data_IF_896356534496
#
_entry.id   IF_896356534496
#
_cell.length_a   1.000
_cell.length_b   1.000
_cell.length_c   1.000
_cell.angle_alpha   90.00
_cell.angle_beta   90.00
_cell.angle_gamma   90.00
#
_symmetry.space_group_name_H-M   'P 1'
#
loop_
_entity.id
_entity.type
_entity.pdbx_description
1 polymer ?
#
# COMPACT_ATOMS: atom_id res chain seq x y z
N UNK A 1 18.62 27.24 19.94
CA UNK A 1 18.09 26.08 18.56
C UNK A 1 18.40 26.90 17.38
N UNK A 2 18.85 26.11 15.82
CA UNK A 2 19.01 26.81 14.50
C UNK A 2 17.68 26.64 13.89
N UNK A 3 17.25 27.52 13.08
CA UNK A 3 15.75 27.98 12.83
C UNK A 3 16.65 26.99 11.05
N UNK A 4 15.77 26.19 10.57
CA UNK A 4 15.28 26.09 8.66
C UNK A 4 14.11 26.43 8.66
N UNK A 5 14.03 27.50 7.47
CA UNK A 5 13.31 28.36 6.58
C UNK A 5 12.67 26.32 5.77
N UNK A 6 11.38 26.47 5.81
CA UNK A 6 10.65 25.23 5.03
C UNK A 6 10.96 25.61 3.44
N UNK A 7 10.75 26.76 2.95
CA UNK A 7 11.21 27.01 1.64
C UNK A 7 12.51 26.97 0.64
N UNK A 8 13.28 27.59 2.25
CA UNK A 8 14.93 26.99 1.78
C UNK A 8 15.17 25.46 1.63
N UNK A 9 14.81 25.06 2.79
CA UNK A 9 14.63 23.38 2.67
C UNK A 9 14.21 22.65 1.35
N UNK A 10 12.81 22.85 1.20
CA UNK A 10 12.13 22.50 -0.15
C UNK A 10 13.24 22.86 -1.33
N UNK A 11 13.72 23.93 -1.48
CA UNK A 11 14.54 24.50 -2.43
C UNK A 11 15.69 23.46 -2.47
N UNK A 12 16.73 23.05 -1.84
CA UNK A 12 17.39 22.03 -1.73
C UNK A 12 16.88 20.49 -1.77
N UNK A 13 15.87 19.86 -1.19
CA UNK A 13 15.54 18.95 -1.61
C UNK A 13 15.18 18.60 -2.87
N UNK A 14 14.32 19.53 -3.99
CA UNK A 14 14.11 19.59 -5.16
C UNK A 14 15.45 19.49 -6.17
N UNK A 15 16.61 20.64 -5.82
CA UNK A 15 17.89 20.42 -6.04
C UNK A 15 18.38 19.19 -5.80
N UNK A 16 18.27 18.45 -4.77
CA UNK A 16 18.52 16.88 -4.66
C UNK A 16 17.70 15.87 -5.76
N UNK A 17 16.62 15.72 -5.74
CA UNK A 17 16.19 15.44 -6.57
C UNK A 17 16.37 15.30 -8.09
N UNK A 18 16.73 16.71 -8.83
CA UNK A 18 17.29 17.14 -10.45
C UNK A 18 18.13 16.64 -10.48
N UNK A 19 19.38 16.49 -8.96
CA UNK A 19 21.07 15.73 -9.64
C UNK A 19 21.39 14.62 -8.85
N UNK A 20 20.26 13.94 -8.57
CA UNK A 20 20.12 12.46 -8.02
C UNK A 20 21.21 12.07 -8.68
N UNK A 21 22.24 10.78 -7.54
CA UNK A 21 23.34 10.18 -8.06
C UNK A 21 23.77 9.16 -7.05
N UNK A 22 23.44 8.23 -7.42
CA UNK A 22 24.21 6.77 -6.42
C UNK A 22 26.04 7.69 -6.23
N UNK A 23 25.80 7.28 -4.74
CA UNK A 23 27.59 7.85 -4.30
C UNK A 23 27.61 6.39 -4.14
N UNK A 24 28.95 5.94 -4.70
CA UNK A 24 29.71 4.35 -3.69
C UNK A 24 30.63 4.55 -3.13
N UNK A 25 30.56 5.30 -2.09
CA UNK A 25 31.52 5.08 -1.13
C UNK A 25 30.40 4.39 0.11
N UNK A 26 31.47 4.18 1.26
CA UNK A 26 31.26 3.48 2.38
C UNK A 26 29.87 4.22 3.14
N UNK A 27 29.66 5.23 3.32
CA UNK A 27 28.43 6.40 3.61
C UNK A 27 27.65 6.24 2.92
N UNK A 28 27.67 5.75 1.51
CA UNK A 28 26.61 5.78 0.16
C UNK A 28 25.74 4.56 -0.06
N UNK A 29 26.89 3.58 0.44
CA UNK A 29 26.30 1.83 0.95
C UNK A 29 25.28 1.90 2.13
N UNK A 30 25.77 2.53 3.31
CA UNK A 30 25.50 2.48 4.47
C UNK A 30 24.20 3.35 4.57
N UNK A 31 23.58 4.65 3.61
CA UNK A 31 22.47 5.20 3.64
C UNK A 31 21.57 4.21 2.24
N UNK A 32 22.09 3.61 1.45
CA UNK A 32 21.05 2.54 0.71
C UNK A 32 20.91 1.27 1.73
N UNK A 33 21.66 1.08 2.68
CA UNK A 33 21.25 -0.13 3.15
C UNK A 33 20.00 0.40 4.36
N UNK A 34 20.50 1.51 5.39
CA UNK A 34 19.12 2.28 6.12
C UNK A 34 17.73 2.48 5.35
N UNK A 35 17.86 2.81 3.81
CA UNK A 35 16.97 3.35 3.18
C UNK A 35 15.93 2.12 2.60
N UNK A 36 16.87 0.64 2.17
CA UNK A 36 16.20 -0.67 2.14
C UNK A 36 15.67 -1.66 3.28
N UNK A 37 16.35 -0.89 4.32
CA UNK A 37 16.20 -1.78 5.54
C UNK A 37 14.61 -1.55 6.23
N UNK A 38 14.00 -2.71 6.87
CA UNK A 38 13.04 -2.18 7.12
C UNK A 38 12.03 -1.33 8.00
N UNK A 39 13.11 -0.61 9.18
CA UNK A 39 12.98 0.35 9.85
C UNK A 39 12.64 1.90 9.41
N UNK A 40 11.32 2.21 9.23
CA UNK A 40 10.84 3.46 8.77
C UNK A 40 11.16 4.41 9.10
N UNK A 41 11.14 4.67 10.93
CA UNK A 41 11.44 5.57 11.73
C UNK A 41 12.67 6.19 11.00
N UNK A 42 13.88 5.56 11.10
CA UNK A 42 15.25 5.86 10.61
C UNK A 42 15.38 6.24 9.45
N UNK A 43 15.10 5.51 8.54
CA UNK A 43 14.82 6.37 7.39
C UNK A 43 14.27 7.64 7.15
N UNK A 44 13.28 8.06 7.97
CA UNK A 44 12.98 9.77 7.93
C UNK A 44 14.19 10.37 8.77
N UNK A 45 14.12 10.12 9.75
CA UNK A 45 15.35 10.40 10.29
C UNK A 45 16.95 10.69 9.95
N UNK A 46 16.96 10.07 8.88
CA UNK A 46 18.35 9.79 7.89
C UNK A 46 18.40 11.14 7.51
N UNK A 47 17.19 10.93 5.93
CA UNK A 47 16.92 11.87 5.35
C UNK A 47 16.61 13.96 5.60
N UNK A 48 15.80 13.35 6.88
CA UNK A 48 15.29 14.72 7.62
C UNK A 48 17.00 15.63 7.93
N UNK A 49 17.85 14.66 8.31
CA UNK A 49 19.15 15.28 9.15
C UNK A 49 19.96 15.55 8.01
N UNK A 50 20.02 14.80 6.69
CA UNK A 50 20.46 15.46 5.61
C UNK A 50 20.14 16.48 4.82
N UNK A 51 18.82 16.29 4.60
CA UNK A 51 18.21 17.80 4.38
C UNK A 51 18.15 19.07 4.92
N UNK A 52 18.15 19.02 6.64
CA UNK A 52 18.51 19.82 7.67
C UNK A 52 19.87 20.51 7.25
N UNK A 53 21.23 19.96 7.66
CA UNK A 53 22.29 20.20 7.20
C UNK A 53 22.56 20.55 5.61
N UNK A 54 22.06 19.69 4.91
CA UNK A 54 22.70 20.72 3.64
C UNK A 54 21.99 21.71 3.69
N UNK A 55 20.96 22.62 4.42
CA UNK A 55 20.14 23.55 4.18
C UNK A 55 20.54 24.84 5.08
N UNK A 56 21.18 24.11 6.29
CA UNK A 56 21.93 25.10 7.17
C UNK A 56 22.93 24.40 7.87
N UNK A 57 24.58 25.04 7.58
CA UNK A 57 26.02 23.70 7.89
C UNK A 57 26.31 23.83 9.23
N UNK A 58 25.59 24.42 10.11
CA UNK A 58 25.62 24.59 11.72
C UNK A 58 24.70 23.90 12.19
N UNK A 59 23.89 23.32 11.73
CA UNK A 59 23.01 22.37 12.33
C UNK A 59 23.82 21.22 13.16
N UNK A 60 23.40 20.63 13.96
CA UNK A 60 23.66 19.36 14.46
C UNK A 60 22.85 18.43 14.12
N UNK A 61 23.49 17.21 12.87
CA UNK A 61 22.58 16.25 12.44
C UNK A 61 22.39 15.10 12.91
N UNK A 62 22.97 15.35 14.50
CA UNK A 62 22.21 13.92 15.45
C UNK A 62 21.11 14.32 16.52
N UNK A 63 20.96 15.54 15.95
CA UNK A 63 19.79 16.34 17.18
C UNK A 63 17.94 15.76 15.93
N UNK A 64 17.69 15.51 17.09
CA UNK A 64 15.98 15.26 16.74
C UNK A 64 14.83 16.29 17.12
N UNK A 65 15.10 16.83 18.17
CA UNK A 65 14.38 18.23 18.90
C UNK A 65 14.18 19.12 19.29
N UNK A 66 13.75 20.10 19.00
CA UNK A 66 13.98 21.57 19.24
C UNK A 66 14.02 21.81 20.83
N UNK A 67 13.93 20.72 21.84
CA UNK A 67 14.68 20.58 23.31
C UNK A 67 16.03 19.92 23.77
N UNK A 68 16.82 19.62 22.30
CA UNK A 68 18.16 19.14 22.38
C UNK A 68 19.09 20.49 22.82
N UNK A 69 19.75 20.57 23.60
CA UNK A 69 20.76 21.47 24.48
C UNK A 69 22.21 21.51 23.91
N UNK A 70 22.46 20.64 22.48
CA UNK A 70 23.77 20.90 21.68
C UNK A 70 23.62 22.19 20.28
N UNK A 71 25.10 22.66 20.90
CA UNK A 71 24.76 23.54 19.49
C UNK A 71 24.48 23.14 18.28
N UNK A 72 23.86 23.85 17.75
CA UNK A 72 22.84 23.20 16.24
C UNK A 72 21.90 22.15 16.10
N UNK A 73 21.14 22.34 17.41
CA UNK A 73 20.07 21.93 17.72
C UNK A 73 18.60 22.71 17.17
N UNK A 74 17.98 21.82 16.69
CA UNK A 74 16.81 22.45 15.85
C UNK A 74 15.49 21.06 15.86
N UNK A 75 14.58 21.87 15.30
CA UNK A 75 13.26 20.87 15.38
C UNK A 75 13.16 20.06 14.57
N UNK A 76 13.76 18.46 14.03
CA UNK A 76 13.34 17.94 13.14
C UNK A 76 12.28 17.21 12.90
N UNK A 77 11.15 17.53 14.13
CA UNK A 77 9.69 16.75 13.52
C UNK A 77 9.50 17.79 12.66
N UNK A 78 9.70 18.93 12.48
CA UNK A 78 8.41 20.29 12.01
C UNK A 78 9.29 20.10 10.37
N UNK A 79 10.59 20.04 10.12
CA UNK A 79 10.96 19.53 9.10
C UNK A 79 10.42 18.48 8.25
N UNK A 80 10.67 16.97 9.03
CA UNK A 80 10.41 16.12 8.23
C UNK A 80 8.76 16.42 8.00
N UNK A 81 7.68 16.73 9.16
CA UNK A 81 6.66 16.72 8.66
C UNK A 81 6.05 17.61 7.77
N UNK A 82 6.41 19.24 7.67
CA UNK A 82 6.27 19.77 7.07
C UNK A 82 6.95 19.83 5.37
N UNK A 83 8.37 19.33 5.25
CA UNK A 83 8.88 19.05 3.98
C UNK A 83 9.26 17.67 3.59
N UNK A 84 9.47 16.85 4.12
CA UNK A 84 9.89 15.32 3.77
C UNK A 84 8.59 14.36 3.34
N UNK A 85 7.58 14.71 4.36
CA UNK A 85 6.39 13.70 4.10
C UNK A 85 5.22 14.55 2.83
N UNK A 86 5.11 15.77 2.64
CA UNK A 86 4.70 16.13 1.49
C UNK A 86 5.31 15.76 0.06
N UNK A 87 7.08 15.86 0.24
CA UNK A 87 7.67 15.25 -0.86
C UNK A 87 7.55 13.98 -1.22
N UNK A 88 8.01 13.28 0.02
CA UNK A 88 7.46 11.71 -0.44
C UNK A 88 5.96 11.46 -1.02
N UNK A 89 4.76 12.45 -0.77
CA UNK A 89 3.18 11.79 -1.40
C UNK A 89 3.60 12.18 -3.08
N UNK A 90 4.04 13.37 -2.97
CA UNK A 90 4.03 14.15 -4.44
C UNK A 90 4.86 13.27 -5.54
N UNK A 91 6.23 12.92 -5.13
CA UNK A 91 7.60 12.45 -5.74
C UNK A 91 7.40 11.07 -5.78
N UNK A 92 7.68 10.58 -4.29
CA UNK A 92 8.20 8.72 -4.44
C UNK A 92 7.34 8.35 -3.36
N UNK A 93 5.29 8.64 -3.79
CA UNK A 93 4.65 7.77 -2.76
C UNK A 93 4.82 6.41 -2.01
N UNK A 94 5.64 6.55 -0.64
CA UNK A 94 5.25 5.35 0.23
C UNK A 94 6.88 4.70 0.48
N UNK A 95 7.51 5.27 -0.73
CA UNK A 95 9.21 4.59 -0.77
C UNK A 95 9.96 5.34 0.03
N UNK A 96 9.45 5.87 1.26
CA UNK A 96 10.60 6.15 2.29
C UNK A 96 9.72 5.45 3.54
N UNK A 97 8.53 5.49 3.96
CA UNK A 97 7.85 4.51 4.56
C UNK A 97 6.26 4.52 4.48
N UNK A 98 5.73 5.65 4.19
CA UNK A 98 4.30 6.19 4.00
C UNK A 98 3.70 6.85 5.05
N UNK A 99 4.71 7.08 6.41
CA UNK A 99 4.11 7.39 7.48
C UNK A 99 3.30 9.29 7.19
N UNK A 100 2.70 9.57 8.00
CA UNK A 100 1.95 10.96 7.82
C UNK A 100 2.63 11.80 9.13
N UNK A 101 3.26 10.96 10.26
CA UNK A 101 3.50 11.76 11.56
C UNK A 101 5.30 10.59 11.95
N UNK A 102 6.25 10.38 11.21
CA UNK A 102 7.17 9.73 10.87
C UNK A 102 7.95 10.14 12.89
N UNK A 103 7.57 11.36 13.24
CA UNK A 103 8.15 11.31 14.49
C UNK A 103 7.77 11.06 15.59
N UNK A 104 6.42 10.95 15.42
CA UNK A 104 5.62 10.22 16.86
C UNK A 104 6.42 9.02 17.52
N UNK A 105 6.85 7.91 16.41
CA UNK A 105 7.43 7.00 17.12
C UNK A 105 8.43 6.81 18.17
N UNK A 106 8.76 5.67 18.86
CA UNK A 106 9.22 6.23 20.04
C UNK A 106 10.87 6.81 19.51
N UNK A 107 11.46 5.81 18.45
CA UNK A 107 12.88 5.98 18.14
C UNK A 107 13.06 7.61 18.04
N UNK A 108 12.37 8.26 17.06
CA UNK A 108 12.19 9.74 17.09
C UNK A 108 12.03 10.75 18.10
N UNK A 109 11.17 10.16 19.20
CA UNK A 109 10.73 10.88 20.43
C UNK A 109 11.87 10.87 21.40
N UNK A 110 13.14 10.99 21.41
CA UNK A 110 14.29 11.10 22.28
C UNK A 110 15.23 12.83 21.01
N UNK A 111 15.08 13.65 22.26
CA UNK A 111 15.74 14.60 21.87
C UNK A 111 16.96 14.55 21.10
N UNK A 112 18.11 13.41 20.85
CA UNK A 112 18.82 13.08 19.83
C UNK A 112 18.96 11.60 20.25
N UNK A 113 19.90 11.14 18.92
CA UNK A 113 20.21 10.09 18.24
C UNK A 113 21.50 9.79 19.29
N UNK A 114 21.44 8.67 20.08
CA UNK A 114 22.72 7.88 20.89
C UNK A 114 22.55 6.48 21.14
N UNK A 115 23.83 5.92 21.34
CA UNK A 115 23.67 4.44 21.18
C UNK A 115 22.43 3.91 22.90
N UNK A 116 22.12 5.16 23.23
CA UNK A 116 22.18 4.58 24.51
C UNK A 116 20.25 5.00 24.76
N UNK A 117 19.73 5.03 23.13
CA UNK A 117 18.40 5.25 23.34
C UNK A 117 17.79 3.81 23.12
N UNK A 118 16.44 3.85 23.57
CA UNK A 118 15.69 2.52 24.20
C UNK A 118 15.24 2.49 22.44
N UNK A 119 16.08 1.01 21.98
CA UNK A 119 15.28 0.36 20.79
C UNK A 119 15.85 -1.02 21.21
N UNK A 120 14.95 -1.87 20.36
CA UNK A 120 14.85 -3.13 20.66
C UNK A 120 16.48 -4.20 20.28
N UNK A 121 16.75 -4.51 20.77
CA UNK A 121 18.07 -5.51 20.60
C UNK A 121 18.08 -6.19 18.92
N UNK A 122 19.49 -6.58 18.56
CA UNK A 122 20.06 -7.11 16.89
C UNK A 122 19.17 -5.76 15.99
N UNK A 123 18.57 -6.17 15.21
CA UNK A 123 18.53 -5.34 13.98
C UNK A 123 18.11 -3.70 13.93
N UNK A 124 17.53 -3.53 15.12
CA UNK A 124 16.97 -1.72 15.08
C UNK A 124 18.16 -1.21 15.87
N UNK A 125 18.95 -2.17 16.65
CA UNK A 125 19.91 -1.44 17.20
C UNK A 125 21.06 -1.52 16.23
N UNK A 126 21.18 -2.50 15.59
CA UNK A 126 22.44 -2.11 14.69
C UNK A 126 21.94 -0.93 13.57
N UNK A 127 20.63 -0.41 12.70
CA UNK A 127 20.51 0.10 12.13
C UNK A 127 20.48 1.69 12.93
N UNK A 128 20.27 1.69 14.10
CA UNK A 128 20.03 2.93 15.23
C UNK A 128 22.11 3.49 15.13
N UNK A 129 22.72 2.91 15.09
CA UNK A 129 24.39 2.39 14.74
C UNK A 129 24.45 3.00 13.50
N UNK A 130 24.73 2.33 12.83
CA UNK A 130 24.60 2.82 11.15
C UNK A 130 23.82 3.90 10.97
N UNK A 131 22.73 4.40 11.51
CA UNK A 131 22.63 6.07 11.45
C UNK A 131 22.93 7.17 11.81
N UNK A 132 23.51 6.73 13.23
CA UNK A 132 24.67 7.74 14.15
C UNK A 132 26.05 7.68 13.60
N UNK A 133 26.36 6.80 12.87
CA UNK A 133 27.55 6.74 12.23
C UNK A 133 27.82 7.99 10.62
N UNK A 134 26.80 7.51 9.70
CA UNK A 134 26.49 8.19 8.82
C UNK A 134 26.40 9.69 9.10
N UNK A 135 25.71 9.97 10.09
CA UNK A 135 25.22 11.51 10.87
C UNK A 135 26.95 11.85 11.20
N UNK A 136 27.05 11.00 11.89
CA UNK A 136 28.50 12.15 12.55
C UNK A 136 29.49 11.74 11.67
N UNK A 137 29.76 11.30 10.00
CA UNK A 137 30.37 11.55 9.50
C UNK A 137 30.65 12.49 8.85
N UNK A 138 29.07 13.25 8.71
CA UNK A 138 28.85 14.62 7.43
C UNK A 138 29.24 15.79 8.36
N UNK A 139 30.40 16.62 7.55
CA UNK A 139 30.41 17.38 8.68
C UNK A 139 30.20 18.87 8.01
N UNK A 140 29.79 18.99 7.00
CA UNK A 140 29.47 20.25 5.67
C UNK A 140 28.25 20.07 5.44
N UNK A 141 27.73 21.15 4.72
CA UNK A 141 26.49 20.94 4.41
C UNK A 141 26.86 20.02 2.59
N UNK A 142 28.26 20.43 2.23
CA UNK A 142 28.16 19.78 0.84
C UNK A 142 28.20 18.38 0.54
N UNK A 143 28.66 17.85 1.91
CA UNK A 143 29.04 16.20 1.91
C UNK A 143 27.17 16.18 2.11
N UNK A 144 26.55 16.63 2.76
CA UNK A 144 25.44 16.16 3.66
C UNK A 144 24.57 16.54 1.92
N UNK A 145 24.43 17.34 1.24
CA UNK A 145 23.80 17.57 -0.10
C UNK A 145 24.34 16.32 -0.82
N UNK A 146 25.71 16.18 -1.10
CA UNK A 146 25.99 15.12 -1.76
C UNK A 146 25.45 13.65 -1.17
N UNK A 147 25.22 13.34 0.23
CA UNK A 147 24.59 12.49 0.84
C UNK A 147 22.96 12.32 0.32
N UNK A 148 22.45 13.42 0.88
CA UNK A 148 20.76 13.66 0.37
C UNK A 148 20.63 13.06 -1.32
N UNK A 149 21.04 13.97 -1.96
CA UNK A 149 21.40 13.55 -3.61
C UNK A 149 21.63 12.10 -3.95
N UNK A 150 22.08 11.01 -3.13
CA UNK A 150 22.65 9.92 -3.00
C UNK A 150 21.20 9.03 -2.29
N UNK A 151 20.61 9.66 -1.37
CA UNK A 151 19.40 9.20 -0.79
C UNK A 151 18.13 9.19 -1.68
N UNK A 152 17.84 10.26 -2.38
CA UNK A 152 16.96 10.91 -3.25
C UNK A 152 17.41 9.49 -4.44
N UNK A 153 18.45 9.46 -4.97
CA UNK A 153 18.44 8.47 -6.07
C UNK A 153 18.22 6.90 -5.03
N UNK A 154 18.29 6.63 -4.40
CA UNK A 154 17.81 5.23 -3.34
C UNK A 154 16.41 5.06 -3.32
N UNK A 155 15.48 6.26 -2.89
CA UNK A 155 13.93 6.44 -3.19
C UNK A 155 13.28 6.18 -4.15
N UNK A 156 14.17 6.92 -5.45
CA UNK A 156 13.74 6.43 -6.82
C UNK A 156 13.97 5.47 -7.01
N UNK A 157 14.85 4.92 -6.79
CA UNK A 157 15.35 3.16 -7.45
C UNK A 157 14.06 2.43 -6.44
N UNK A 158 13.57 2.79 -4.74
CA UNK A 158 12.85 1.74 -4.08
C UNK A 158 11.50 1.83 -4.80
N UNK A 159 11.09 3.16 -5.19
CA UNK A 159 9.88 3.69 -6.08
C UNK A 159 9.42 3.39 -7.61
N UNK A 160 10.63 3.00 -8.02
CA UNK A 160 10.37 2.61 -9.28
C UNK A 160 10.23 0.55 -9.28
N UNK A 161 11.30 0.26 -8.64
CA UNK A 161 10.97 -1.45 -7.81
C UNK A 161 9.58 -1.86 -7.36
N UNK A 162 9.03 -0.75 -6.45
CA UNK A 162 7.60 -1.13 -6.27
C UNK A 162 6.40 -1.03 -7.49
N UNK A 163 6.88 -0.42 -7.98
CA UNK A 163 6.04 0.24 -8.93
C UNK A 163 5.84 -1.23 -10.54
N UNK A 164 7.45 -1.62 -10.76
CA UNK A 164 7.55 -2.65 -10.87
C UNK A 164 6.88 -3.73 -10.66
N UNK A 165 7.25 -3.99 -9.59
CA UNK A 165 6.59 -4.98 -9.06
C UNK A 165 4.93 -5.28 -9.08
N UNK A 166 4.05 -4.11 -10.07
CA UNK A 166 2.25 -4.08 -10.47
C UNK A 166 2.63 -4.01 -11.99
N UNK A 167 3.45 -4.43 -12.31
CA UNK A 167 3.47 -4.25 -13.99
C UNK A 167 3.64 -5.72 -14.15
N UNK A 168 2.88 -6.30 -15.24
CA UNK A 168 3.03 -7.20 -16.29
C UNK A 168 3.93 -7.60 -16.84
N UNK A 169 5.25 -8.35 -17.06
CA UNK A 169 5.40 -8.20 -18.30
C UNK A 169 5.34 -8.51 -19.36
N UNK A 170 5.64 -7.62 -20.55
CA UNK A 170 5.04 -8.16 -21.88
C UNK A 170 5.02 -9.17 -22.35
N UNK A 171 3.73 -9.86 -21.97
CA UNK A 171 3.96 -11.20 -22.55
C UNK A 171 2.97 -11.33 -23.59
N UNK A 172 3.78 -12.22 -24.82
CA UNK A 172 2.79 -12.83 -26.32
C UNK A 172 1.83 -13.65 -25.61
N UNK A 173 1.20 -13.49 -24.70
CA UNK A 173 -0.27 -13.66 -24.80
C UNK A 173 -1.36 -13.05 -25.58
N UNK A 174 -2.23 -14.30 -26.62
CA UNK A 174 -3.05 -13.56 -27.78
C UNK A 174 -3.57 -12.89 -27.21
N UNK A 175 -3.65 -11.50 -27.77
CA UNK A 175 -4.80 -10.19 -27.55
C UNK A 175 -6.19 -10.82 -27.64
N UNK A 176 -6.37 -12.30 -27.67
CA UNK A 176 -7.50 -12.87 -28.27
C UNK A 176 -8.51 -12.77 -27.06
N UNK A 177 -9.81 -11.74 -27.63
CA UNK A 177 -10.83 -11.14 -26.33
C UNK A 177 -11.60 -12.24 -26.38
N UNK A 178 -11.27 -13.15 -25.44
CA UNK A 178 -11.52 -14.71 -25.42
C UNK A 178 -12.23 -14.16 -23.63
N UNK A 179 -13.23 -14.54 -23.72
CA UNK A 179 -13.98 -14.29 -21.64
C UNK A 179 -13.73 -15.31 -21.21
N UNK A 180 -13.68 -17.14 -22.18
CA UNK A 180 -13.13 -18.33 -21.33
C UNK A 180 -12.07 -18.53 -21.00
N UNK A 181 -11.36 -17.81 -21.58
CA UNK A 181 -9.31 -17.70 -20.83
C UNK A 181 -9.23 -16.89 -20.07
N UNK A 182 -10.10 -15.94 -19.57
CA UNK A 182 -10.29 -15.03 -18.23
C UNK A 182 -10.97 -15.96 -17.36
N UNK A 183 -11.87 -16.44 -17.53
CA UNK A 183 -12.75 -17.40 -16.55
C UNK A 183 -11.76 -18.84 -16.10
N UNK A 184 -11.18 -19.01 -16.77
CA UNK A 184 -9.87 -20.08 -16.80
C UNK A 184 -9.03 -20.18 -16.12
N UNK A 185 -8.63 -19.17 -16.27
CA UNK A 185 -7.48 -18.11 -15.62
C UNK A 185 -7.78 -17.72 -14.20
N UNK A 186 -9.12 -17.57 -13.72
CA UNK A 186 -9.68 -16.80 -12.44
C UNK A 186 -9.73 -18.52 -11.46
N UNK A 187 -10.54 -19.81 -12.71
CA UNK A 187 -10.91 -20.89 -11.66
C UNK A 187 -9.21 -21.27 -11.31
N UNK A 188 -8.24 -21.37 -11.63
CA UNK A 188 -6.48 -21.59 -11.31
C UNK A 188 -6.10 -20.76 -10.87
N UNK A 189 -6.11 -19.03 -10.69
CA UNK A 189 -6.18 -18.41 -9.33
C UNK A 189 -6.24 -18.66 -8.22
N UNK A 190 -7.65 -19.15 -8.10
CA UNK A 190 -8.65 -18.61 -7.03
C UNK A 190 -8.08 -20.56 -6.05
N UNK A 191 -7.04 -21.45 -7.16
CA UNK A 191 -6.74 -22.43 -6.15
C UNK A 191 -6.43 -22.30 -4.89
N UNK A 192 -5.40 -20.77 -4.81
CA UNK A 192 -4.80 -20.25 -3.50
C UNK A 192 -5.19 -19.01 -3.62
N UNK A 193 -5.58 -19.48 -2.02
CA UNK A 193 -6.50 -17.88 -0.89
C UNK A 193 -5.36 -16.42 -0.92
N UNK A 194 -3.91 -17.04 -0.41
CA UNK A 194 -2.81 -16.14 -0.22
C UNK A 194 -3.37 -14.94 0.72
N UNK A 195 -4.05 -15.87 2.53
CA UNK A 195 -4.88 -14.83 3.61
C UNK A 195 -6.14 -14.28 3.08
N UNK A 196 -6.75 -14.73 1.79
CA UNK A 196 -8.09 -14.00 1.22
C UNK A 196 -7.71 -13.09 0.26
N UNK A 197 -6.83 -12.72 0.12
CA UNK A 197 -6.63 -11.57 -1.33
C UNK A 197 -7.04 -11.80 -2.80
N UNK A 198 -7.27 -12.71 -3.05
CA UNK A 198 -7.29 -13.45 -4.60
C UNK A 198 -8.70 -12.91 -4.68
N UNK A 199 -9.50 -13.25 -3.75
CA UNK A 199 -11.22 -13.41 -4.02
C UNK A 199 -11.04 -11.72 -4.38
N UNK A 200 -11.13 -11.16 -3.26
CA UNK A 200 -11.29 -9.86 -3.64
C UNK A 200 -10.77 -8.94 -4.95
N UNK A 201 -10.00 -9.29 -5.20
CA UNK A 201 -9.02 -8.43 -6.93
C UNK A 201 -9.90 -9.45 -7.58
N UNK A 202 -10.11 -10.63 -7.56
CA UNK A 202 -11.01 -10.92 -9.15
C UNK A 202 -12.35 -10.09 -8.92
N UNK A 203 -12.71 -9.92 -7.83
CA UNK A 203 -14.08 -9.59 -7.64
C UNK A 203 -13.89 -7.59 -8.31
N UNK A 204 -12.93 -6.98 -7.68
CA UNK A 204 -13.11 -5.73 -8.03
C UNK A 204 -12.48 -5.87 -9.29
N UNK A 205 -11.87 -6.52 -10.05
CA UNK A 205 -11.59 -6.32 -11.50
C UNK A 205 -12.86 -6.67 -12.33
N UNK A 206 -13.64 -7.94 -11.94
CA UNK A 206 -14.52 -7.61 -12.80
C UNK A 206 -15.93 -7.13 -12.61
N UNK A 207 -15.92 -6.38 -11.55
CA UNK A 207 -16.80 -5.00 -11.57
C UNK A 207 -16.64 -3.52 -12.21
N UNK A 208 -14.88 -3.78 -12.15
CA UNK A 208 -14.58 -2.42 -12.82
C UNK A 208 -14.44 -2.81 -14.07
N UNK A 209 -14.65 -3.53 -15.06
CA UNK A 209 -14.76 -3.97 -16.75
C UNK A 209 -16.41 -4.24 -16.72
N UNK A 210 -17.26 -4.43 -15.60
CA UNK A 210 -18.50 -4.59 -15.50
C UNK A 210 -18.90 -3.07 -15.89
N UNK A 211 -18.49 -2.15 -15.05
CA UNK A 211 -18.91 -0.51 -14.76
C UNK A 211 -18.37 0.53 -16.06
N UNK A 212 -17.52 -0.64 -16.70
CA UNK A 212 -15.96 -0.02 -17.69
C UNK A 212 -15.94 1.79 -16.85
N UNK A 213 -15.15 1.59 -15.87
CA UNK A 213 -14.94 2.80 -15.27
C UNK A 213 -15.76 4.04 -14.77
N UNK A 214 -17.26 3.60 -15.04
CA UNK A 214 -18.13 4.69 -15.09
C UNK A 214 -18.54 4.78 -13.17
N UNK A 215 -18.28 3.69 -12.07
CA UNK A 215 -18.45 3.85 -11.45
C UNK A 215 -17.10 3.43 -10.80
N UNK A 216 -16.65 4.22 -9.20
CA UNK A 216 -15.60 3.70 -8.85
C UNK A 216 -15.43 2.43 -7.86
N UNK A 217 -14.96 1.41 -8.12
CA UNK A 217 -14.64 0.40 -6.95
C UNK A 217 -13.69 0.48 -6.74
N UNK A 218 -14.18 0.53 -4.70
CA UNK A 218 -13.25 0.78 -3.98
C UNK A 218 -12.77 -0.90 -3.37
N UNK A 219 -11.67 -1.77 -3.48
CA UNK A 219 -11.48 -2.94 -2.27
C UNK A 219 -10.61 -2.39 -1.08
N UNK A 220 -10.90 -2.82 -0.13
CA UNK A 220 -10.80 -2.63 1.21
C UNK A 220 -9.52 -3.98 1.28
N UNK A 221 -8.48 -3.97 2.23
CA UNK A 221 -7.33 -4.44 2.83
C UNK A 221 -7.90 -5.42 3.77
N UNK A 222 -7.88 -6.46 3.38
CA UNK A 222 -8.73 -7.99 3.92
C UNK A 222 -8.20 -7.68 5.55
N UNK A 223 -7.04 -7.59 6.02
CA UNK A 223 -6.41 -7.34 7.07
C UNK A 223 -6.50 -6.20 8.61
N UNK A 224 -7.16 -4.89 7.21
CA UNK A 224 -6.94 -3.82 8.15
C UNK A 224 -8.55 -3.13 9.19
N UNK A 225 -8.33 -3.52 10.07
CA UNK A 225 -9.68 -3.89 10.84
C UNK A 225 -10.60 -2.50 10.65
N UNK A 226 -11.19 -1.99 10.19
CA UNK A 226 -12.19 -0.95 9.96
C UNK A 226 -11.91 0.31 10.49
N UNK A 227 -10.38 1.18 9.70
CA UNK A 227 -10.37 1.75 10.55
C UNK A 227 -10.78 3.12 9.58
N UNK A 228 -11.66 3.28 9.30
CA UNK A 228 -12.66 4.06 7.86
C UNK A 228 -14.26 4.23 8.64
N UNK A 229 -14.70 4.56 9.01
CA UNK A 229 -16.12 5.23 8.62
C UNK A 229 -17.07 5.01 7.97
N UNK A 230 -16.61 4.75 7.06
CA UNK A 230 -16.84 4.68 5.00
C UNK A 230 -16.69 2.89 4.81
N UNK A 231 -16.16 2.40 5.15
CA UNK A 231 -16.16 0.93 4.78
C UNK A 231 -17.04 0.15 5.12
N UNK A 232 -17.92 -0.05 3.95
CA UNK A 232 -19.09 -1.44 4.53
C UNK A 232 -18.77 -2.56 4.39
N UNK A 233 -18.27 -2.94 2.73
CA UNK A 233 -17.99 -4.25 2.73
C UNK A 233 -16.39 -4.58 2.54
N UNK A 234 -16.45 -5.77 1.84
CA UNK A 234 -14.87 -5.84 1.29
C UNK A 234 -14.41 -5.04 0.27
N UNK A 235 -15.33 -5.12 -0.73
CA UNK A 235 -15.91 -4.14 -1.83
C UNK A 235 -16.80 -3.28 -2.04
N UNK A 236 -16.41 -1.68 -1.96
CA UNK A 236 -17.73 -0.51 -1.84
C UNK A 236 -17.08 -0.21 -3.43
N UNK A 237 -18.69 -0.13 -4.39
CA UNK A 237 -18.85 0.58 -5.22
C UNK A 237 -19.39 1.66 -5.00
N UNK A 238 -19.07 2.84 -5.74
CA UNK A 238 -19.31 4.31 -5.82
C UNK A 238 -19.56 4.71 -7.15
N UNK A 239 -21.14 5.24 -7.40
CA UNK A 239 -21.17 6.36 -8.92
C UNK A 239 -20.74 7.20 -9.38
N UNK A 240 -19.84 8.15 -10.08
CA UNK A 240 -19.58 8.87 -10.06
C UNK A 240 -19.90 10.58 -9.16
N UNK A 241 -20.79 10.51 -8.36
CA UNK A 241 -21.17 11.27 -7.41
C UNK A 241 -21.07 10.89 -5.88
N UNK A 242 -20.18 10.06 -5.77
CA UNK A 242 -19.39 9.09 -4.59
C UNK A 242 -20.88 8.77 -3.74
N UNK A 243 -21.88 8.62 -4.41
CA UNK A 243 -22.75 7.72 -3.77
C UNK A 243 -22.38 6.27 -3.50
N UNK A 244 -22.56 5.74 -2.69
CA UNK A 244 -22.39 4.40 -2.32
C UNK A 244 -23.24 3.79 -3.00
N UNK A 245 -23.37 2.85 -4.16
CA UNK A 245 -23.79 2.38 -4.97
C UNK A 245 -23.84 0.50 -4.55
N UNK A 246 -23.18 0.20 -4.48
CA UNK A 246 -23.20 -1.60 -3.80
C UNK A 246 -22.05 -1.58 -3.03
N UNK A 247 -22.06 -3.03 -2.36
CA UNK A 247 -21.26 -3.36 -1.54
C UNK A 247 -21.16 -4.96 -1.02
N UNK A 248 -19.79 -5.27 -1.50
CA UNK A 248 -19.13 -6.77 -1.50
C UNK A 248 -18.59 -7.20 -0.50
N UNK A 249 -19.39 -8.17 0.39
CA UNK A 249 -18.01 -9.23 1.13
C UNK A 249 -17.98 -10.24 0.36
N UNK A 250 -16.62 -10.40 1.22
CA UNK A 250 -15.95 -11.64 0.67
C UNK A 250 -15.51 -12.82 1.37
N UNK A 251 -16.09 -14.31 1.37
CA UNK A 251 -15.13 -14.85 2.05
C UNK A 251 -14.67 -16.44 1.45
N UNK A 252 -13.12 -16.22 1.85
CA UNK A 252 -11.69 -17.13 1.40
C UNK A 252 -11.60 -18.30 2.27
N UNK A 253 -12.77 -18.06 3.97
CA UNK A 253 -12.13 -19.39 4.73
C UNK A 253 -13.65 -19.28 5.05
N UNK A 254 -13.65 -20.76 5.70
CA UNK A 254 -14.93 -21.00 6.97
C UNK A 254 -15.82 -20.47 7.72
N UNK A 255 -17.23 -20.00 7.28
CA UNK A 255 -17.87 -19.04 7.55
C UNK A 255 -19.00 -19.80 8.19
N UNK A 256 -19.84 -18.93 8.66
CA UNK A 256 -21.53 -19.39 9.58
C UNK A 256 -22.31 -18.65 9.53
N UNK A 257 -23.22 -18.86 9.82
CA UNK A 257 -24.55 -17.81 8.94
C UNK A 257 -24.73 -16.59 10.01
N UNK A 258 -23.97 -16.93 11.12
CA UNK A 258 -23.81 -15.50 11.81
C UNK A 258 -23.30 -14.33 10.70
N UNK A 259 -21.91 -14.56 10.25
CA UNK A 259 -21.24 -13.80 9.58
C UNK A 259 -22.08 -13.52 8.49
N UNK A 260 -22.95 -14.13 7.75
CA UNK A 260 -23.40 -13.48 7.12
C UNK A 260 -25.10 -12.41 7.34
N UNK A 261 -25.85 -12.93 8.80
CA UNK A 261 -26.44 -12.01 9.05
C UNK A 261 -25.34 -10.62 9.31
N UNK A 262 -24.18 -10.66 10.24
CA UNK A 262 -23.70 -9.56 10.17
C UNK A 262 -23.04 -8.92 8.82
N UNK A 263 -22.90 -9.28 7.79
CA UNK A 263 -22.84 -8.80 6.22
C UNK A 263 -23.62 -7.90 6.27
N UNK A 264 -25.04 -8.64 5.78
CA UNK A 264 -26.36 -7.95 5.92
C UNK A 264 -27.22 -7.02 6.60
N UNK A 265 -26.94 -7.04 8.12
CA UNK A 265 -26.90 -6.23 8.68
C UNK A 265 -26.12 -4.38 8.30
N UNK A 266 -24.78 -5.19 8.18
CA UNK A 266 -24.12 -3.84 7.97
C UNK A 266 -24.57 -3.14 6.42
N UNK A 267 -24.61 -3.87 5.19
CA UNK A 267 -25.34 -3.62 4.30
C UNK A 267 -26.07 -2.86 4.30
N UNK A 268 -27.67 -3.14 5.13
CA UNK A 268 -28.96 -2.44 5.50
C UNK A 268 -28.51 -1.13 6.24
N UNK A 269 -27.50 -1.08 7.07
CA UNK A 269 -27.32 0.15 7.86
C UNK A 269 -26.89 0.98 6.91
N UNK A 270 -26.35 1.02 5.57
CA UNK A 270 -25.91 1.67 5.04
C UNK A 270 -26.84 1.64 3.62
N UNK A 271 -27.86 1.48 3.85
CA UNK A 271 -29.29 1.65 2.99
C UNK A 271 -28.77 1.18 1.61
N UNK A 272 -28.17 0.01 1.53
CA UNK A 272 -27.87 -0.56 0.60
C UNK A 272 -29.00 -1.68 -0.05
N UNK A 273 -29.50 -1.62 -1.39
CA UNK A 273 -30.69 -2.54 -1.48
C UNK A 273 -30.70 -4.00 -1.75
N UNK A 274 -29.44 -3.94 -2.72
CA UNK A 274 -29.06 -4.97 -3.21
C UNK A 274 -27.42 -5.45 -2.78
N UNK A 275 -27.11 -6.65 -2.18
CA UNK A 275 -25.49 -6.48 -1.94
C UNK A 275 -25.26 -8.05 -2.56
N UNK A 276 -23.79 -8.43 -2.48
CA UNK A 276 -23.65 -9.67 -2.43
C UNK A 276 -22.76 -10.02 -1.21
N UNK A 277 -22.52 -11.46 -1.00
CA UNK A 277 -21.59 -12.62 -0.50
C UNK A 277 -21.09 -13.44 -0.98
N UNK A 278 -19.92 -13.17 -1.72
CA UNK A 278 -18.80 -13.76 -2.32
C UNK A 278 -17.99 -14.98 -1.35
N UNK A 279 -18.70 -16.44 -1.66
CA UNK A 279 -17.64 -17.43 -1.06
C UNK A 279 -16.09 -18.00 -1.90
N UNK A 280 -14.99 -18.00 -1.29
CA UNK A 280 -14.23 -18.93 -2.47
C UNK A 280 -14.66 -20.79 -2.91
N UNK A 281 -13.46 -20.91 -2.97
CA UNK A 281 -13.32 -22.64 -3.36
C UNK A 281 -13.51 -23.27 -2.23
N UNK A 282 -12.55 -22.99 -1.22
CA UNK A 282 -12.24 -23.97 -0.11
C UNK A 282 -12.51 -23.49 1.15
N UNK A 283 -13.64 -22.99 0.73
CA UNK A 283 -14.92 -22.80 1.99
C UNK A 283 -15.98 -24.29 2.79
N UNK A 284 -15.87 -24.26 4.00
CA UNK A 284 -16.76 -25.02 4.52
C UNK A 284 -18.01 -23.84 5.36
N UNK A 285 -18.94 -24.40 4.85
CA UNK A 285 -20.15 -24.03 5.76
C UNK A 285 -21.32 -24.68 5.44
N UNK A 286 -22.08 -24.61 6.86
CA UNK A 286 -23.70 -24.86 6.25
C UNK A 286 -24.68 -23.99 5.71
N UNK A 287 -24.83 -24.90 4.67
CA UNK A 287 -25.69 -24.41 3.33
C UNK A 287 -27.24 -24.46 3.80
N UNK A 288 -27.57 -25.25 4.25
CA UNK A 288 -29.05 -25.21 4.39
C UNK A 288 -29.30 -23.68 5.62
N UNK A 289 -28.46 -23.35 6.43
CA UNK A 289 -29.15 -22.55 7.55
C UNK A 289 -28.27 -21.51 7.06
N UNK A 290 -27.02 -21.19 5.93
CA UNK A 290 -26.89 -19.87 5.51
C UNK A 290 -28.08 -19.18 4.60
N UNK A 291 -28.60 -20.05 3.32
CA UNK A 291 -29.25 -20.01 2.83
C UNK A 291 -30.86 -19.34 3.28
N UNK A 292 -31.10 -20.41 4.41
CA UNK A 292 -32.21 -20.01 4.93
C UNK A 292 -32.34 -18.47 5.60
N UNK A 293 -31.24 -18.27 6.01
CA UNK A 293 -30.85 -16.97 7.06
C UNK A 293 -31.20 -15.98 6.13
N UNK A 294 -30.04 -15.92 4.84
CA UNK A 294 -30.16 -14.90 3.62
C UNK A 294 -31.90 -15.06 3.24
N UNK A 295 -32.46 -15.88 2.76
CA UNK A 295 -33.89 -15.59 2.80
C UNK A 295 -34.38 -14.78 3.67
N UNK A 296 -34.39 -15.60 4.97
CA UNK A 296 -35.20 -14.51 5.68
C UNK A 296 -35.56 -13.44 5.95
N UNK A 297 -33.68 -12.85 6.07
CA UNK A 297 -33.54 -11.29 6.05
C UNK A 297 -33.91 -11.00 4.76
N UNK A 298 -33.76 -11.61 3.40
CA UNK A 298 -34.57 -11.50 2.13
C UNK A 298 -35.58 -10.75 2.40
N UNK A 299 -36.58 -11.51 3.13
CA UNK A 299 -37.92 -11.21 3.35
C UNK A 299 -38.48 -9.65 3.79
N UNK A 300 -37.38 -9.70 4.75
CA UNK A 300 -37.84 -8.12 5.66
C UNK A 300 -37.29 -6.91 4.48
N UNK A 301 -36.81 -7.05 3.45
CA UNK A 301 -36.41 -6.21 2.65
C UNK A 301 -34.71 -6.05 2.15
N UNK A 302 -34.10 -6.52 2.65
CA UNK A 302 -32.54 -6.98 2.67
C UNK A 302 -32.13 -7.92 1.85
N UNK A 303 -31.76 -7.59 0.68
CA UNK A 303 -31.50 -8.47 -0.11
C UNK A 303 -30.20 -8.68 -0.33
N UNK A 304 -29.62 -9.76 0.31
CA UNK A 304 -28.40 -10.09 -0.28
C UNK A 304 -28.39 -11.46 -1.18
N UNK A 305 -27.56 -11.77 -2.07
CA UNK A 305 -27.05 -12.87 -2.51
C UNK A 305 -25.88 -13.73 -2.37
N UNK A 306 -26.25 -14.84 -1.78
CA UNK A 306 -24.51 -15.52 -1.47
C UNK A 306 -24.47 -16.54 -2.95
N UNK A 307 -23.02 -16.45 -3.17
CA UNK A 307 -22.83 -17.18 -4.17
C UNK A 307 -20.62 -17.22 -4.42
N UNK A 308 -21.03 -18.44 -5.10
CA UNK A 308 -20.10 -18.93 -5.18
C UNK A 308 -18.63 -18.20 -6.06
N UNK A 309 -17.40 -17.75 -5.81
CA UNK A 309 -16.28 -17.02 -6.91
C UNK A 309 -16.90 -17.20 -8.39
N UNK A 310 -16.81 -18.59 -8.47
CA UNK A 310 -16.54 -19.39 -9.85
C UNK A 310 -18.25 -18.81 -10.57
N UNK A 311 -19.07 -19.32 -9.42
CA UNK A 311 -20.76 -18.45 -10.27
C UNK A 311 -20.49 -17.08 -10.64
N UNK A 312 -20.33 -16.37 -9.90
CA UNK A 312 -20.17 -15.22 -9.78
C UNK A 312 -19.27 -14.42 -10.80
N UNK A 313 -18.30 -14.76 -11.04
CA UNK A 313 -17.09 -14.71 -12.25
C UNK A 313 -17.86 -15.05 -13.37
N UNK A 314 -18.90 -16.23 -13.83
CA UNK A 314 -19.27 -16.59 -15.00
C UNK A 314 -20.79 -15.91 -15.24
N UNK A 315 -21.17 -15.37 -14.07
CA UNK A 315 -22.52 -14.77 -13.95
C UNK A 315 -21.98 -13.33 -14.63
N UNK A 316 -21.07 -12.88 -14.36
CA UNK A 316 -20.25 -11.35 -14.11
C UNK A 316 -19.74 -11.09 -15.83
N UNK A 317 -18.84 -12.01 -16.11
CA UNK A 317 -18.35 -12.06 -17.29
C UNK A 317 -19.50 -12.08 -18.49
N UNK A 318 -20.30 -12.64 -17.84
CA UNK A 318 -21.64 -13.07 -19.67
C UNK A 318 -22.05 -11.21 -19.00
N UNK A 319 -22.09 -10.57 -18.09
CA UNK A 319 -23.27 -9.23 -18.31
C UNK A 319 -21.77 -8.14 -18.62
N UNK A 320 -20.72 -8.59 -18.79
CA UNK A 320 -19.99 -7.49 -19.63
C UNK A 320 -20.22 -7.04 -21.01
N UNK A 321 -20.83 -6.05 -21.13
CA UNK A 321 -20.96 -5.29 -22.54
C UNK A 321 -20.20 -5.93 -23.44
N UNK A 322 -19.10 -5.69 -23.09
CA UNK A 322 -17.72 -5.83 -24.54
C UNK A 322 -16.82 -7.53 -24.55
N UNK A 323 -16.06 -7.81 -25.48
CA UNK A 323 -15.02 -8.25 -24.73
C UNK A 323 -13.90 -7.63 -24.32
N UNK A 324 -13.02 -8.64 -23.94
CA UNK A 324 -11.83 -7.92 -22.64
C UNK A 324 -10.51 -9.36 -22.98
N UNK A 325 -9.56 -8.83 -22.83
CA UNK A 325 -8.72 -9.46 -22.55
C UNK A 325 -8.01 -9.96 -21.46
N UNK A 326 -7.59 -11.14 -21.18
CA UNK A 326 -7.10 -11.58 -19.81
C UNK A 326 -6.07 -10.68 -19.43
N UNK A 327 -5.02 -10.19 -20.26
CA UNK A 327 -3.66 -9.27 -20.13
C UNK A 327 -4.11 -8.17 -19.51
N UNK A 328 -6.00 -7.69 -19.75
CA UNK A 328 -6.72 -6.17 -19.20
C UNK A 328 -7.29 -6.76 -17.67
N UNK A 329 -7.57 -7.61 -17.62
CA UNK A 329 -8.34 -8.16 -16.61
C UNK A 329 -7.27 -8.65 -15.45
N UNK A 330 -5.88 -8.95 -16.02
CA UNK A 330 -4.20 -8.86 -14.67
C UNK A 330 -3.94 -7.74 -14.62
N UNK A 331 -4.01 -6.58 -15.46
CA UNK A 331 -3.55 -5.37 -15.42
C UNK A 331 -4.10 -4.58 -14.21
N UNK A 332 -5.68 -5.14 -14.37
CA UNK A 332 -6.86 -4.50 -13.12
C UNK A 332 -6.92 -5.05 -11.80
N UNK A 333 -6.08 -6.15 -12.11
CA UNK A 333 -6.09 -6.64 -11.11
C UNK A 333 -4.46 -6.42 -10.15
N UNK A 334 -3.80 -6.22 -10.72
CA UNK A 334 -2.52 -5.89 -10.33
C UNK A 334 -2.73 -4.25 -9.67
N UNK A 335 -3.52 -3.86 -10.37
CA UNK A 335 -3.74 -2.47 -10.20
C UNK A 335 -4.06 -2.30 -8.66
N UNK A 336 -5.50 -3.20 -8.57
CA UNK A 336 -6.16 -3.36 -7.15
C UNK A 336 -5.58 -3.95 -6.23
N UNK A 337 -4.53 -4.86 -6.61
CA UNK A 337 -3.11 -5.03 -5.82
C UNK A 337 -2.29 -4.11 -5.10
N UNK A 338 -2.03 -3.24 -5.90
CA UNK A 338 -1.12 -2.31 -5.53
C UNK A 338 -2.21 -0.90 -4.13
N UNK A 339 -3.40 -1.01 -4.62
CA UNK A 339 -4.56 0.04 -3.86
C UNK A 339 -4.80 -0.48 -2.75
N UNK A 340 -4.76 -1.80 -2.58
CA UNK A 340 -5.15 -2.36 -1.23
C UNK A 340 -3.42 -2.77 -0.72
N UNK A 341 -2.16 -2.46 -1.09
CA UNK A 341 -1.12 -3.19 -0.71
C UNK A 341 -1.16 -4.66 -0.40
N UNK A 342 -0.93 -5.03 -1.65
CA UNK A 342 -1.35 -7.10 -1.81
C UNK A 342 0.31 -7.50 -0.98
N UNK A 343 -0.15 -8.18 -0.55
CA UNK A 343 1.52 -9.22 -0.41
C UNK A 343 2.06 -9.69 -1.68
N UNK A 344 3.35 -9.58 -1.46
CA UNK A 344 4.40 -9.81 -2.56
C UNK A 344 3.88 -11.50 -3.07
N UNK A 345 3.59 -12.28 -2.38
CA UNK A 345 3.68 -13.79 -2.59
C UNK A 345 2.17 -13.59 -3.57
N UNK A 346 1.21 -12.54 -3.06
CA UNK A 346 0.10 -12.50 -4.04
C UNK A 346 -0.11 -12.22 -5.50
N UNK A 347 0.97 -10.96 -5.58
CA UNK A 347 1.47 -10.20 -6.44
C UNK A 347 1.95 -11.38 -7.38
N UNK A 348 2.96 -11.98 -6.81
CA UNK A 348 3.58 -13.04 -7.95
C UNK A 348 2.77 -13.89 -8.33
N UNK A 349 1.98 -14.53 -7.57
CA UNK A 349 0.85 -15.74 -8.40
C UNK A 349 0.12 -15.70 -8.93
N UNK A 350 -0.49 -14.28 -9.24
CA UNK A 350 -1.40 -13.09 -10.20
C UNK A 350 -0.54 -13.44 -10.98
N UNK A 351 0.71 -13.30 -11.43
CA UNK A 351 1.98 -13.02 -12.28
C UNK A 351 1.89 -14.51 -12.96
N UNK A 352 2.15 -15.54 -12.17
CA UNK A 352 2.73 -16.88 -12.81
C UNK A 352 1.62 -17.45 -13.33
N UNK A 353 0.74 -17.23 -12.61
CA UNK A 353 -0.54 -18.17 -13.39
C UNK A 353 -1.16 -17.13 -14.41
N UNK A 354 -1.03 -16.39 -15.19
CA UNK A 354 -0.92 -15.51 -16.07
C UNK A 354 0.32 -16.06 -17.36
N UNK A 355 1.22 -15.78 -16.80
CA UNK A 355 2.34 -16.56 -17.88
C UNK A 355 1.54 -17.89 -18.07
N UNK A 356 1.33 -18.86 -17.37
CA UNK A 356 1.11 -20.34 -17.57
C UNK A 356 0.15 -20.50 -18.77
N UNK A 357 -0.88 -19.33 -18.37
CA UNK A 357 -1.77 -19.25 -19.58
C UNK A 357 -1.38 -18.73 -20.60
N UNK A 358 -0.19 -17.59 -20.96
CA UNK A 358 0.54 -17.18 -22.16
C UNK A 358 1.65 -18.27 -22.84
N UNK A 359 1.95 -19.40 -22.36
CA UNK A 359 2.64 -20.71 -22.93
C UNK A 359 1.91 -21.29 -23.85
#
# INVERSE_FOLDING_TARGET
MRRIETEAAQKVLLRAKKNRKKVKDTTGELIEKVLRGSHKTYRYILITALLAKSTNADIDALSLQAGDDSEGAYDARSLCHKVIVPFEREYYPNSIGGSNEPFLNKPARFTRLSEDNAVRRGNDMEILKIVIRILSSIKSSKSAFLYLSSAIYNIAQISKEEADKYTLPDLDIPQAELPQTTLDYIIDLTRQSFEGEICPLVVSALEHLYYEGANKVVPHKVNESGSSSKEVGDIDVFTSSDKLLSSIEVKDKDFTKEDVEHAIHKFASSKIEKSLFIFGRKVNFDRDNVFETAAELGKQGFYCTVISIEDYAKMRIYSIKRNFSINEFVKLMLHFAHKINAKDETIQWIKDCAIEFAL
#
